data_IF_870571091641
#
_entry.id   IF_870571091641
#
_cell.length_a   1.000
_cell.length_b   1.000
_cell.length_c   1.000
_cell.angle_alpha   90.00
_cell.angle_beta   90.00
_cell.angle_gamma   90.00
#
_symmetry.space_group_name_H-M   'P 1'
#
loop_
_entity.id
_entity.type
_entity.pdbx_description
1 polymer ?
#
# COMPACT_ATOMS: atom_id res chain seq x y z
N UNK A 1 -14.81 -11.22 19.56
CA UNK A 1 -13.86 -9.77 19.15
C UNK A 1 -12.68 -9.70 18.53
N UNK A 2 -11.74 -10.73 18.28
CA UNK A 2 -10.99 -10.80 17.43
C UNK A 2 -10.94 -10.88 15.71
N UNK A 3 -12.43 -11.50 15.59
CA UNK A 3 -12.52 -11.74 13.95
C UNK A 3 -13.33 -10.08 13.74
N UNK A 4 -13.23 -8.93 14.43
CA UNK A 4 -14.09 -8.15 14.09
C UNK A 4 -13.35 -6.92 13.49
N UNK A 5 -11.89 -7.24 14.28
CA UNK A 5 -10.27 -6.39 13.69
C UNK A 5 -10.02 -6.79 12.77
N UNK A 6 -10.45 -7.50 12.27
CA UNK A 6 -9.75 -8.43 10.73
C UNK A 6 -11.00 -7.75 9.48
N UNK A 7 -11.65 -7.99 9.83
CA UNK A 7 -12.86 -7.48 9.20
C UNK A 7 -13.29 -6.17 8.74
N UNK A 8 -12.95 -5.48 10.04
CA UNK A 8 -12.54 -3.80 9.83
C UNK A 8 -11.31 -3.58 8.97
N UNK A 9 -10.28 -4.02 9.27
CA UNK A 9 -9.13 -4.30 8.45
C UNK A 9 -8.96 -4.13 6.88
N UNK A 10 -9.70 -5.53 6.63
CA UNK A 10 -9.87 -5.45 5.37
C UNK A 10 -10.74 -4.56 4.67
N UNK A 11 -11.92 -3.78 5.12
CA UNK A 11 -12.33 -3.06 4.71
C UNK A 11 -11.94 -2.15 4.43
N UNK A 12 -11.22 -1.57 5.52
CA UNK A 12 -10.71 -0.23 5.55
C UNK A 12 -9.45 -0.41 4.44
N UNK A 13 -8.92 -1.05 4.37
CA UNK A 13 -7.74 -1.56 2.95
C UNK A 13 -8.13 -1.48 1.94
N UNK A 14 -9.08 -1.82 1.69
CA UNK A 14 -10.12 -1.70 0.54
C UNK A 14 -10.11 -0.32 0.01
N UNK A 15 -10.86 0.51 0.74
CA UNK A 15 -11.23 1.91 0.71
C UNK A 15 -9.22 2.37 0.43
N UNK A 16 -8.76 2.31 1.60
CA UNK A 16 -7.39 3.34 1.11
C UNK A 16 -6.32 2.73 -0.37
N UNK A 17 -6.90 1.28 -0.71
CA UNK A 17 -6.32 0.90 -2.33
C UNK A 17 -6.49 1.95 -3.11
N UNK A 18 -7.34 2.90 -3.26
CA UNK A 18 -7.98 4.22 -4.60
C UNK A 18 -6.79 5.08 -4.30
N UNK A 19 -6.42 5.53 -3.09
CA UNK A 19 -5.51 6.42 -2.92
C UNK A 19 -4.15 5.56 -2.96
N UNK A 20 -3.89 4.86 -2.59
CA UNK A 20 -2.37 3.89 -2.42
C UNK A 20 -2.10 4.24 -4.21
N UNK A 21 -3.22 3.72 -4.72
CA UNK A 21 -2.89 3.34 -6.10
C UNK A 21 -2.61 4.51 -7.02
N UNK A 22 -3.44 5.68 -6.50
CA UNK A 22 -2.85 7.04 -6.83
C UNK A 22 -1.43 7.41 -7.00
N UNK A 23 -1.05 7.67 -5.41
CA UNK A 23 0.48 7.19 -5.38
C UNK A 23 1.33 6.89 -5.97
N UNK A 24 1.06 5.27 -6.08
CA UNK A 24 2.20 4.54 -6.51
C UNK A 24 2.11 4.92 -7.91
N UNK A 25 1.12 5.43 -8.75
CA UNK A 25 1.09 5.69 -9.94
C UNK A 25 1.28 7.41 -10.27
N UNK A 26 1.66 8.01 -9.05
CA UNK A 26 1.95 9.34 -9.38
C UNK A 26 3.98 8.87 -9.18
N UNK A 27 4.26 8.20 -8.11
CA UNK A 27 5.86 8.03 -8.24
C UNK A 27 6.08 7.34 -9.77
N UNK A 28 5.46 6.65 -10.03
CA UNK A 28 5.69 5.82 -11.55
C UNK A 28 6.02 6.87 -12.28
N UNK A 29 5.17 8.23 -12.39
CA UNK A 29 5.61 8.72 -13.60
C UNK A 29 6.33 9.93 -13.15
N UNK A 30 6.66 10.31 -12.05
CA UNK A 30 7.52 11.62 -11.46
C UNK A 30 8.71 10.96 -11.52
N UNK A 31 9.50 9.78 -11.02
CA UNK A 31 10.58 9.24 -10.85
C UNK A 31 10.91 7.96 -12.38
N UNK A 32 12.14 7.80 -12.53
CA UNK A 32 12.29 6.68 -12.59
C UNK A 32 13.13 5.74 -11.71
N UNK A 33 12.39 4.29 -11.50
CA UNK A 33 12.39 3.85 -10.74
C UNK A 33 12.55 2.23 -11.22
N UNK A 34 13.26 1.60 -10.22
CA UNK A 34 13.76 0.11 -10.37
C UNK A 34 12.44 -0.85 -10.29
N UNK A 35 12.08 -1.62 -11.07
CA UNK A 35 10.91 -2.16 -11.65
C UNK A 35 10.47 -3.66 -9.97
N UNK A 36 11.86 -3.92 -9.58
CA UNK A 36 11.91 -4.72 -8.30
C UNK A 36 11.69 -3.90 -6.79
N UNK A 37 12.01 -2.25 -7.28
CA UNK A 37 11.36 -1.46 -5.74
C UNK A 37 9.88 -1.21 -5.80
N UNK A 38 9.05 -1.69 -6.91
CA UNK A 38 8.04 -1.18 -6.85
C UNK A 38 7.20 -1.49 -5.89
N UNK A 39 7.09 -2.98 -5.20
CA UNK A 39 6.64 -3.69 -4.21
C UNK A 39 6.83 -2.77 -3.07
N UNK A 40 7.98 -2.69 -2.85
CA UNK A 40 8.23 -2.39 -1.39
C UNK A 40 8.09 -0.76 -1.41
N UNK A 41 7.79 -0.06 -2.77
CA UNK A 41 7.33 1.18 -2.75
C UNK A 41 5.52 1.59 -2.74
N UNK A 42 5.40 0.44 -2.76
CA UNK A 42 3.91 0.37 -2.94
C UNK A 42 3.62 -0.15 -0.82
N UNK A 43 4.09 -0.83 -0.85
CA UNK A 43 4.10 -1.14 1.09
C UNK A 43 4.18 0.37 1.43
N UNK A 44 5.25 0.89 1.42
CA UNK A 44 5.96 2.05 1.87
C UNK A 44 4.59 3.25 1.72
N UNK A 45 4.24 3.88 0.54
CA UNK A 45 2.96 4.65 0.54
C UNK A 45 1.74 3.72 1.18
N UNK A 46 1.67 2.44 1.19
CA UNK A 46 0.13 2.49 2.04
C UNK A 46 0.59 2.30 3.48
N UNK A 47 1.69 2.44 3.87
CA UNK A 47 1.91 2.41 5.10
C UNK A 47 1.92 4.14 5.84
N UNK A 48 2.42 5.09 5.14
CA UNK A 48 2.40 6.16 5.00
C UNK A 48 0.55 6.18 5.20
N UNK A 49 0.12 6.21 4.07
CA UNK A 49 -1.44 6.87 3.73
C UNK A 49 -2.46 6.30 5.03
N UNK A 50 -2.03 4.62 5.31
CA UNK A 50 -2.58 4.38 6.47
C UNK A 50 -2.27 5.33 7.59
N UNK A 51 -0.83 5.37 7.98
CA UNK A 51 -0.42 6.01 9.35
C UNK A 51 -1.17 7.27 9.60
N UNK A 52 -1.36 8.31 8.35
CA UNK A 52 -2.08 9.54 8.55
C UNK A 52 -3.62 9.59 7.93
N UNK A 53 -4.19 8.46 8.22
CA UNK A 53 -5.43 8.44 7.94
C UNK A 53 -6.31 8.50 9.09
N UNK A 54 -5.70 9.04 10.06
CA UNK A 54 -6.35 9.62 11.77
C UNK A 54 -7.51 10.09 11.91
N UNK A 55 -7.67 11.17 10.70
CA UNK A 55 -8.93 11.92 10.85
C UNK A 55 -10.21 11.36 10.12
N UNK A 56 -9.77 10.27 9.27
CA UNK A 56 -11.25 9.79 8.75
C UNK A 56 -11.66 8.36 9.73
N UNK A 57 -10.98 8.04 10.54
CA UNK A 57 -11.11 6.86 11.50
C UNK A 57 -10.57 6.70 13.21
N UNK A 58 -11.20 5.99 13.54
CA UNK A 58 -10.89 5.93 15.41
C UNK A 58 -9.88 4.89 15.46
N UNK A 59 -9.85 4.31 14.54
CA UNK A 59 -8.59 3.00 14.42
C UNK A 59 -7.24 3.23 15.05
N UNK A 60 -6.73 2.23 15.94
CA UNK A 60 -5.53 2.77 16.17
C UNK A 60 -4.18 2.72 15.17
N UNK A 61 -3.59 2.91 15.80
CA UNK A 61 -2.24 3.01 14.57
C UNK A 61 -1.96 1.84 14.20
N UNK A 62 -1.94 0.47 14.92
CA UNK A 62 -1.55 -0.29 14.53
C UNK A 62 -2.97 -1.36 13.23
N UNK A 63 -3.77 -0.72 13.98
CA UNK A 63 -4.46 -1.66 12.43
C UNK A 63 -4.77 -0.73 11.61
N UNK A 64 -4.37 0.83 11.36
CA UNK A 64 -4.32 1.49 9.73
C UNK A 64 -3.21 1.22 9.89
N UNK A 65 -2.12 1.01 9.67
CA UNK A 65 -0.74 0.33 9.14
C UNK A 65 -0.63 -0.74 8.99
N UNK A 66 -1.87 -1.68 9.28
CA UNK A 66 -1.99 -2.57 8.61
C UNK A 66 -2.86 -2.83 7.51
N UNK A 67 -4.19 -1.90 7.63
CA UNK A 67 -4.79 -2.09 6.28
C UNK A 67 -4.03 -1.21 5.11
N UNK A 68 -3.09 -0.27 5.69
CA UNK A 68 -2.50 0.70 5.01
C UNK A 68 -1.43 -0.09 4.20
N UNK A 69 -0.76 -1.04 4.44
CA UNK A 69 0.42 -1.99 4.42
C UNK A 69 -0.36 -3.15 3.39
N UNK A 70 -1.50 -3.72 3.68
CA UNK A 70 -2.20 -4.51 2.82
C UNK A 70 -2.89 -4.28 1.47
N UNK A 71 -3.30 -2.45 1.70
CA UNK A 71 -3.48 -1.93 1.06
C UNK A 71 -2.18 -1.35 -0.45
N UNK A 72 -1.30 -1.19 0.32
CA UNK A 72 -0.14 -0.78 -0.31
C UNK A 72 0.46 -2.07 -1.41
N UNK A 73 0.42 -3.46 -0.69
CA UNK A 73 1.11 -4.44 -1.19
C UNK A 73 -0.05 -5.00 -2.68
N UNK A 74 -1.04 -4.71 -1.94
CA UNK A 74 -2.47 -5.21 -3.54
C UNK A 74 -2.40 -4.28 -4.36
N UNK A 75 -2.04 -2.62 -4.38
CA UNK A 75 -1.86 -1.59 -5.40
C UNK A 75 -0.66 -2.43 -6.25
N UNK A 76 0.65 -2.86 -5.05
CA UNK A 76 1.71 -3.13 -6.72
C UNK A 76 2.01 -4.89 -7.10
N UNK A 77 0.80 -5.44 -6.35
CA UNK A 77 0.84 -7.06 -6.51
C UNK A 77 2.06 -7.73 -5.36
N UNK A 78 1.92 -8.37 -4.48
CA UNK A 78 2.57 -9.02 -2.90
C UNK A 78 3.13 -10.13 -3.28
N UNK A 79 2.66 -10.76 -4.82
CA UNK A 79 3.51 -12.12 -5.80
C UNK A 79 4.50 -11.65 -6.29
N UNK A 80 4.79 -10.18 -6.62
CA UNK A 80 6.04 -9.33 -7.02
C UNK A 80 6.94 -9.31 -6.34
N UNK A 81 7.41 -9.10 -4.77
CA UNK A 81 7.93 -8.70 -3.57
C UNK A 81 9.31 -9.64 -3.86
N UNK A 82 8.96 -11.00 -4.03
CA UNK A 82 10.06 -12.05 -4.51
C UNK A 82 10.69 -12.00 -5.68
N UNK A 83 10.11 -11.41 -7.25
CA UNK A 83 10.37 -11.95 -8.17
C UNK A 83 11.71 -11.00 -9.13
N UNK A 84 12.46 -11.26 -9.25
CA UNK A 84 13.08 -10.55 -10.01
C UNK A 84 12.98 -10.14 -11.76
N UNK A 85 12.86 -8.83 -11.56
CA UNK A 85 12.31 -7.53 -13.20
C UNK A 85 13.20 -7.00 -13.52
N UNK A 86 14.43 -7.13 -14.50
CA UNK A 86 15.00 -6.15 -14.84
C UNK A 86 14.24 -5.14 -15.24
N UNK A 87 14.65 -4.23 -15.24
CA UNK A 87 14.87 -2.70 -16.01
C UNK A 87 13.78 -1.71 -15.03
N UNK A 88 13.69 -0.64 -15.61
CA UNK A 88 12.80 0.43 -14.74
C UNK A 88 11.81 0.72 -15.07
N UNK A 89 10.83 1.57 -14.98
CA UNK A 89 9.80 2.06 -15.08
C UNK A 89 9.10 2.62 -16.03
N UNK A 90 10.18 3.25 -16.85
CA UNK A 90 10.30 4.16 -18.29
C UNK A 90 10.89 3.34 -19.20
N UNK A 91 11.73 2.29 -19.31
CA UNK A 91 12.05 1.69 -20.09
C UNK A 91 10.97 0.31 -21.27
#
# INVERSE_FOLDING_TARGET
MENANLIVVLAFASVLTVFVLAGVQLMKRTVNVKKNLLPVLGLGIGLIVGGISFPFTDLNLTLRLWAGGLAGLSATGLFELGKNRPGNTKD
#
